data_IF_408699386332
#
_entry.id   IF_408699386332
#
_cell.length_a   1.000
_cell.length_b   1.000
_cell.length_c   1.000
_cell.angle_alpha   90.00
_cell.angle_beta   90.00
_cell.angle_gamma   90.00
#
_symmetry.space_group_name_H-M   'P 1'
#
loop_
_entity.id
_entity.type
_entity.pdbx_description
1 polymer ?
#
# COMPACT_ATOMS: atom_id res chain seq x y z
N UNK A 1 20.45 1.24 -12.69
CA UNK A 1 19.34 1.36 -11.80
C UNK A 1 17.44 1.59 -11.58
N UNK A 2 16.86 0.42 -11.66
CA UNK A 2 15.98 0.13 -11.75
C UNK A 2 15.03 1.02 -10.33
N UNK A 3 13.56 1.49 -10.90
CA UNK A 3 12.55 1.50 -9.86
C UNK A 3 11.34 0.39 -9.89
N UNK A 4 11.60 -0.49 -8.33
CA UNK A 4 10.85 -1.17 -8.25
C UNK A 4 9.39 -0.94 -7.34
N UNK A 5 8.40 -1.21 -7.27
CA UNK A 5 7.37 -1.04 -6.49
C UNK A 5 6.92 -2.13 -5.60
N UNK A 6 6.50 -2.79 -4.53
CA UNK A 6 6.04 -3.96 -4.08
C UNK A 6 4.66 -3.21 -3.28
N UNK A 7 3.70 -4.28 -3.43
CA UNK A 7 2.70 -4.47 -2.99
C UNK A 7 2.51 -4.65 -1.29
N UNK A 8 1.56 -4.81 -0.73
CA UNK A 8 1.17 -4.78 0.49
C UNK A 8 2.13 -5.60 0.87
N UNK A 9 3.05 -5.63 1.76
CA UNK A 9 4.09 -6.75 2.60
C UNK A 9 3.15 -7.97 4.01
N UNK A 10 2.60 -6.94 4.87
CA UNK A 10 1.64 -8.00 5.70
C UNK A 10 2.62 -9.05 6.61
N UNK A 11 4.20 -8.33 6.67
CA UNK A 11 4.72 -9.40 7.18
C UNK A 11 5.42 -10.64 7.02
N UNK A 12 5.40 -10.59 5.54
CA UNK A 12 5.87 -11.83 4.66
C UNK A 12 6.83 -11.84 4.00
N UNK A 13 7.53 -11.91 5.11
CA UNK A 13 8.93 -11.22 4.25
C UNK A 13 9.87 -12.19 3.78
N UNK A 14 9.81 -13.93 3.70
CA UNK A 14 10.44 -14.97 2.59
C UNK A 14 9.59 -14.74 1.58
N UNK A 15 8.16 -14.48 1.32
CA UNK A 15 7.65 -13.76 -0.39
C UNK A 15 8.20 -12.83 -0.67
N UNK A 16 8.33 -11.89 0.13
CA UNK A 16 9.21 -10.42 -0.30
C UNK A 16 10.42 -10.58 -0.72
N UNK A 17 11.29 -11.29 -0.01
CA UNK A 17 12.27 -11.74 -0.80
C UNK A 17 12.70 -12.66 -1.62
N UNK A 18 11.68 -13.38 -1.87
CA UNK A 18 11.88 -14.14 -3.52
C UNK A 18 11.28 -13.21 -4.44
N UNK A 19 10.07 -12.50 -4.26
CA UNK A 19 9.78 -12.07 -5.10
C UNK A 19 11.03 -10.64 -5.79
N UNK A 20 11.79 -10.32 -4.91
CA UNK A 20 12.98 -9.38 -5.21
C UNK A 20 14.10 -10.16 -5.91
N UNK A 21 14.09 -11.30 -5.13
CA UNK A 21 15.21 -12.21 -5.60
C UNK A 21 15.07 -12.45 -7.51
N UNK A 22 13.54 -12.95 -7.75
CA UNK A 22 12.99 -13.47 -8.84
C UNK A 22 13.36 -11.83 -9.91
N UNK A 23 13.27 -10.89 -9.71
CA UNK A 23 13.02 -9.75 -10.60
C UNK A 23 14.18 -9.20 -10.46
N UNK A 24 15.23 -9.65 -9.23
CA UNK A 24 16.69 -9.03 -9.56
C UNK A 24 17.06 -8.20 -9.05
N UNK A 25 16.13 -7.45 -7.95
CA UNK A 25 16.21 -6.36 -6.95
C UNK A 25 17.75 -6.16 -6.22
N UNK A 26 18.70 -5.30 -6.97
CA UNK A 26 20.21 -4.61 -6.54
C UNK A 26 20.58 -3.81 -5.75
N UNK A 27 21.57 -3.63 -5.61
CA UNK A 27 21.81 -3.02 -4.25
C UNK A 27 21.99 -1.26 -5.22
N UNK A 28 21.97 -0.76 -6.69
CA UNK A 28 21.62 -0.05 -7.26
C UNK A 28 20.48 0.18 -7.75
N UNK A 29 19.34 -0.53 -6.90
CA UNK A 29 17.72 0.13 -7.31
C UNK A 29 17.28 1.05 -5.80
N UNK A 30 16.13 1.04 -6.21
CA UNK A 30 15.36 1.66 -5.59
C UNK A 30 13.77 0.81 -5.36
N UNK A 31 13.59 0.19 -3.97
CA UNK A 31 12.55 -0.05 -3.87
C UNK A 31 11.42 0.85 -3.14
N UNK A 32 10.06 1.23 -4.17
CA UNK A 32 9.03 1.37 -3.15
C UNK A 32 7.84 0.73 -3.10
N UNK A 33 6.99 0.93 -2.24
CA UNK A 33 5.66 -0.03 -1.30
C UNK A 33 4.63 1.07 -1.38
N UNK A 34 3.68 0.21 -1.40
CA UNK A 34 1.83 0.64 -1.40
C UNK A 34 1.84 1.01 -0.04
N UNK A 35 2.45 0.45 0.94
CA UNK A 35 2.03 0.50 2.45
C UNK A 35 1.75 -0.84 3.03
N UNK A 36 0.98 -0.90 4.27
CA UNK A 36 0.64 -1.77 4.79
C UNK A 36 1.92 -3.12 5.27
N UNK A 37 3.15 -2.76 5.40
CA UNK A 37 4.40 -2.98 5.52
C UNK A 37 3.89 -4.64 6.88
N UNK A 38 3.49 -4.04 7.98
CA UNK A 38 3.25 -5.12 9.23
C UNK A 38 1.98 -5.74 9.82
N UNK A 39 1.66 -6.19 10.16
CA UNK A 39 0.49 -7.11 10.60
C UNK A 39 0.23 -8.41 9.81
N UNK A 40 -0.65 -9.37 10.34
CA UNK A 40 -0.88 -10.43 9.43
C UNK A 40 0.05 -11.73 9.76
N UNK A 41 1.33 -10.99 9.36
CA UNK A 41 2.38 -12.50 8.44
C UNK A 41 3.07 -12.33 10.14
N UNK A 42 4.09 -13.83 9.56
CA UNK A 42 5.08 -13.95 10.91
C UNK A 42 6.29 -13.10 11.26
N UNK A 43 6.30 -12.49 10.00
CA UNK A 43 8.10 -11.88 9.98
C UNK A 43 8.24 -10.43 9.80
N UNK A 44 7.22 -9.87 10.50
CA UNK A 44 6.86 -7.91 10.91
C UNK A 44 8.41 -7.68 10.69
N UNK A 45 8.79 -7.92 12.15
CA UNK A 45 10.73 -7.68 12.83
C UNK A 45 11.40 -7.70 11.13
N UNK A 46 11.26 -9.00 10.76
CA UNK A 46 12.41 -8.70 9.39
C UNK A 46 12.11 -8.35 8.63
N UNK A 47 10.72 -7.71 7.94
CA UNK A 47 10.39 -6.91 7.10
C UNK A 47 10.96 -5.54 7.64
N UNK A 48 10.80 -5.18 8.60
CA UNK A 48 11.00 -3.51 9.29
C UNK A 48 12.55 -2.95 9.36
N UNK A 49 13.09 -4.83 9.78
CA UNK A 49 14.77 -4.67 9.79
C UNK A 49 15.14 -4.49 8.25
N UNK A 50 14.65 -5.38 7.36
CA UNK A 50 15.31 -5.72 5.86
C UNK A 50 15.08 -4.13 5.29
N UNK A 51 13.74 -3.59 5.02
CA UNK A 51 13.43 -1.82 4.32
C UNK A 51 14.27 -0.76 5.30
N UNK A 52 14.19 -0.90 6.81
CA UNK A 52 15.41 0.45 6.95
C UNK A 52 16.83 0.04 6.48
N UNK A 53 17.12 -1.24 6.35
CA UNK A 53 18.46 -1.54 5.86
C UNK A 53 18.55 -0.63 4.43
N UNK A 54 17.80 -0.94 3.82
CA UNK A 54 17.72 0.05 2.82
C UNK A 54 18.19 1.89 2.33
N UNK A 55 17.23 2.12 3.44
CA UNK A 55 17.80 3.67 3.42
C UNK A 55 17.32 4.22 2.73
N UNK A 56 17.75 5.51 1.83
CA UNK A 56 16.94 6.40 1.07
C UNK A 56 16.40 5.52 -0.32
N UNK A 57 17.17 3.98 -0.12
CA UNK A 57 16.53 3.59 -1.55
C UNK A 57 14.97 2.97 -0.97
N UNK A 58 14.90 2.69 0.00
CA UNK A 58 13.48 2.46 0.23
C UNK A 58 12.59 3.90 0.52
N UNK A 59 11.50 3.98 -0.23
CA UNK A 59 10.51 4.70 0.07
C UNK A 59 8.98 4.24 -0.17
N UNK A 60 7.94 4.49 0.85
CA UNK A 60 6.95 3.85 1.32
C UNK A 60 5.39 5.15 1.06
N UNK A 61 4.67 4.58 0.66
CA UNK A 61 3.50 5.27 0.96
C UNK A 61 2.40 5.10 2.33
N UNK A 62 1.93 5.40 2.94
CA UNK A 62 1.27 5.64 4.16
C UNK A 62 0.11 4.55 3.95
N UNK A 63 0.07 3.27 4.50
CA UNK A 63 -1.04 2.33 4.84
C UNK A 63 -1.83 2.44 5.95
N UNK A 64 -3.10 1.70 5.94
CA UNK A 64 -4.03 2.01 6.77
C UNK A 64 -3.45 1.00 8.29
N UNK A 65 -2.58 -0.10 7.96
CA UNK A 65 -2.02 -0.35 9.12
C UNK A 65 -0.91 0.33 9.34
N UNK A 66 -0.23 0.93 9.21
CA UNK A 66 1.36 1.37 9.37
C UNK A 66 0.67 2.87 10.20
N UNK A 67 -0.28 3.44 9.72
CA UNK A 67 -1.12 4.54 10.86
C UNK A 67 -0.95 3.93 12.00
N UNK A 68 -1.35 2.59 12.46
CA UNK A 68 -1.79 2.13 13.67
C UNK A 68 -0.10 1.57 14.32
N UNK A 69 0.66 1.30 13.81
CA UNK A 69 1.52 0.82 13.85
C UNK A 69 2.67 2.17 14.72
N UNK A 70 2.31 3.13 13.45
CA UNK A 70 3.03 5.22 14.01
C UNK A 70 2.24 4.97 15.41
N UNK A 71 0.90 5.49 15.63
CA UNK A 71 0.47 5.60 16.38
C UNK A 71 0.61 4.60 18.24
N UNK A 72 1.07 3.73 17.78
CA UNK A 72 1.16 2.64 18.72
C UNK A 72 2.96 3.17 19.19
N UNK A 73 3.92 3.20 18.14
CA UNK A 73 5.01 3.64 18.41
C UNK A 73 5.09 4.86 19.32
N UNK A 74 4.26 6.45 18.85
CA UNK A 74 4.14 7.11 19.04
C UNK A 74 3.09 7.69 20.51
N UNK A 75 2.43 6.77 21.00
CA UNK A 75 1.49 6.88 22.19
C UNK A 75 0.32 7.45 21.86
N UNK A 76 0.11 7.57 20.51
CA UNK A 76 -0.94 8.12 20.23
C UNK A 76 -2.04 7.29 20.42
N UNK A 77 -2.13 6.32 19.56
CA UNK A 77 -3.19 5.57 19.38
C UNK A 77 -4.55 5.40 20.25
N UNK A 78 -5.58 5.46 19.97
CA UNK A 78 -6.85 5.32 20.94
C UNK A 78 -7.23 4.29 21.18
N UNK A 79 -7.88 3.93 22.24
CA UNK A 79 -8.97 2.48 22.56
C UNK A 79 -9.47 1.86 21.46
N UNK A 80 -10.13 2.23 20.67
CA UNK A 80 -11.13 2.19 19.52
C UNK A 80 -10.16 2.21 18.67
N UNK A 81 -9.21 2.93 17.86
CA UNK A 81 -8.25 1.82 17.08
C UNK A 81 -6.98 1.11 17.34
N UNK A 82 -6.97 0.68 18.49
CA UNK A 82 -6.18 -0.43 19.16
C UNK A 82 -6.98 -1.12 18.97
N UNK A 83 -8.18 -1.56 19.59
CA UNK A 83 -9.23 -2.74 19.60
C UNK A 83 -9.51 -2.79 17.87
N UNK A 84 -9.89 -2.23 16.74
CA UNK A 84 -9.79 -2.29 15.84
C UNK A 84 -8.65 -2.67 14.92
N UNK A 85 -7.34 -2.70 15.51
CA UNK A 85 -5.84 -2.67 15.11
C UNK A 85 -5.95 -4.25 15.25
N UNK A 86 -5.98 -4.55 16.27
CA UNK A 86 -5.93 -6.34 17.21
C UNK A 86 -6.88 -6.93 16.19
N UNK A 87 -7.81 -6.79 16.16
CA UNK A 87 -9.10 -7.29 15.13
C UNK A 87 -8.97 -7.84 13.90
N UNK A 88 -8.04 -6.55 13.08
CA UNK A 88 -7.67 -6.75 11.54
C UNK A 88 -6.25 -7.14 11.94
N UNK A 89 -5.74 -7.82 12.35
CA UNK A 89 -4.70 -8.77 12.72
C UNK A 89 -3.16 -7.91 13.27
N UNK A 90 -3.32 -6.95 13.72
CA UNK A 90 -2.08 -6.19 14.58
C UNK A 90 -1.57 -6.76 15.85
N UNK A 91 -1.84 -8.08 16.47
CA UNK A 91 -1.38 -8.26 17.36
C UNK A 91 0.12 -8.38 17.41
N UNK A 92 0.48 -9.26 15.97
CA UNK A 92 1.77 -9.75 15.69
C UNK A 92 2.83 -8.60 15.76
N UNK A 93 2.29 -7.71 15.53
CA UNK A 93 2.79 -6.07 15.18
C UNK A 93 3.19 -5.67 16.58
N UNK A 94 2.12 -5.50 17.26
CA UNK A 94 1.99 -5.02 18.65
C UNK A 94 3.05 -5.76 19.12
N UNK A 95 3.24 -6.97 19.17
CA UNK A 95 3.81 -7.71 19.81
C UNK A 95 5.57 -7.63 19.86
N UNK A 96 6.14 -7.12 18.16
CA UNK A 96 7.23 -6.86 17.98
C UNK A 96 7.18 -5.64 18.25
N UNK A 97 6.84 -4.47 17.88
CA UNK A 97 6.76 -3.11 18.47
C UNK A 97 7.05 -3.08 20.29
N UNK A 98 6.43 -3.41 21.03
CA UNK A 98 6.16 -3.73 22.19
C UNK A 98 7.91 -4.10 22.67
N UNK A 99 8.63 -5.19 21.95
CA UNK A 99 9.99 -5.18 22.31
C UNK A 99 11.33 -4.68 21.32
N UNK A 100 10.79 -3.73 20.51
CA UNK A 100 11.84 -3.03 19.82
C UNK A 100 12.88 -2.48 20.29
N UNK A 101 14.05 -3.17 19.88
CA UNK A 101 15.26 -1.65 21.26
C UNK A 101 15.37 -0.56 20.35
N UNK A 102 15.18 -0.26 19.04
CA UNK A 102 15.02 1.36 18.17
C UNK A 102 13.59 2.06 18.23
N UNK A 103 12.94 1.64 19.56
CA UNK A 103 11.59 2.31 19.02
C UNK A 103 11.59 3.78 17.99
N UNK A 104 12.05 4.57 18.59
CA UNK A 104 12.67 5.91 18.38
C UNK A 104 12.69 5.88 16.82
N UNK A 105 14.40 4.85 16.10
CA UNK A 105 14.00 5.08 14.91
C UNK A 105 13.34 4.70 13.84
N UNK A 106 12.58 3.42 14.62
CA UNK A 106 11.43 3.02 13.71
C UNK A 106 10.78 3.74 13.65
N UNK A 107 9.72 4.76 14.87
CA UNK A 107 9.20 5.88 14.91
C UNK A 107 9.51 6.70 14.13
N UNK A 108 10.53 7.49 13.73
CA UNK A 108 10.65 8.22 13.19
C UNK A 108 10.79 7.67 11.51
N UNK A 109 10.88 6.46 11.21
CA UNK A 109 11.04 6.04 10.24
C UNK A 109 9.54 5.99 9.54
N UNK A 110 8.37 4.73 10.10
CA UNK A 110 7.39 5.44 9.90
C UNK A 110 6.78 6.32 9.62
N UNK A 111 6.88 7.65 10.91
CA UNK A 111 6.96 9.07 10.76
C UNK A 111 7.06 9.61 9.25
N UNK A 112 7.84 9.19 8.36
CA UNK A 112 8.22 9.88 7.17
C UNK A 112 7.73 9.27 5.93
N UNK A 113 6.56 8.43 6.22
CA UNK A 113 6.00 8.07 4.83
C UNK A 113 4.84 9.09 4.44
N UNK A 114 4.63 9.63 3.45
CA UNK A 114 3.68 10.59 2.91
C UNK A 114 2.25 9.65 2.43
N UNK A 115 1.63 10.41 2.20
CA UNK A 115 0.06 9.97 1.67
C UNK A 115 0.02 9.34 0.35
N UNK A 116 1.10 10.01 -0.44
CA UNK A 116 1.45 10.33 -1.79
C UNK A 116 2.44 10.36 -2.17
N UNK A 117 3.33 9.17 -3.18
CA UNK A 117 4.52 9.62 -3.55
C UNK A 117 4.25 10.06 -5.59
N UNK A 118 4.42 10.88 -5.68
CA UNK A 118 4.48 11.46 -7.24
C UNK A 118 6.11 11.56 -8.03
N UNK A 119 5.92 11.03 -8.96
CA UNK A 119 7.53 10.86 -10.52
C UNK A 119 6.48 11.41 -11.09
N UNK A 120 7.72 11.36 -12.25
CA UNK A 120 7.41 12.31 -13.08
C UNK A 120 6.41 11.19 -14.13
N UNK A 121 6.41 9.97 -13.87
CA UNK A 121 5.75 8.90 -14.95
C UNK A 121 5.25 8.15 -14.43
N UNK A 122 4.88 8.16 -12.77
CA UNK A 122 4.07 7.16 -12.23
C UNK A 122 3.49 8.07 -10.93
N UNK A 123 2.76 7.53 -9.95
CA UNK A 123 1.79 8.21 -9.26
C UNK A 123 1.82 6.87 -7.70
N UNK A 124 2.46 7.08 -6.83
CA UNK A 124 2.42 5.87 -5.56
C UNK A 124 1.05 6.52 -4.60
N UNK A 125 -0.13 5.80 -4.02
CA UNK A 125 -0.57 5.87 -3.34
C UNK A 125 -1.39 4.23 -2.36
N UNK A 126 -1.55 4.10 -1.29
CA UNK A 126 -2.28 3.01 -0.95
C UNK A 126 -3.28 2.29 -1.33
N UNK A 127 -4.47 3.85 -1.81
CA UNK A 127 -6.06 3.42 -1.73
C UNK A 127 -6.58 4.98 -3.05
N UNK A 128 -7.31 4.88 -3.64
CA UNK A 128 -7.80 5.68 -4.07
C UNK A 128 -8.85 6.48 -3.53
N UNK A 129 -9.27 7.91 -3.67
CA UNK A 129 -10.43 8.39 -2.81
C UNK A 129 -10.91 9.24 -3.69
N UNK A 130 -12.08 9.68 -2.87
CA UNK A 130 -13.03 11.01 -3.86
C UNK A 130 -12.52 12.31 -3.42
N UNK A 131 -11.64 13.28 -4.74
CA UNK A 131 -12.23 14.10 -4.62
C UNK A 131 -11.94 15.03 -3.31
N UNK A 132 -13.59 14.82 -3.58
CA UNK A 132 -14.69 16.00 -3.09
C UNK A 132 -14.37 15.77 -1.35
N UNK A 133 -13.74 14.65 -0.85
CA UNK A 133 -13.48 14.41 0.45
C UNK A 133 -12.15 14.52 0.48
N UNK A 134 -11.33 15.00 -0.06
CA UNK A 134 -9.90 15.52 -0.18
C UNK A 134 -9.46 17.08 -0.02
N UNK A 135 -10.41 17.64 -1.06
CA UNK A 135 -10.74 19.33 -1.20
C UNK A 135 -11.04 19.63 0.01
N UNK A 136 -11.49 19.10 0.97
CA UNK A 136 -11.59 19.38 2.58
C UNK A 136 -10.54 19.64 3.46
N UNK A 137 -9.54 19.50 2.99
CA UNK A 137 -8.46 18.78 3.60
C UNK A 137 -7.33 20.67 3.14
N UNK A 138 -7.36 21.48 4.38
CA UNK A 138 -6.60 22.19 4.41
C UNK A 138 -4.93 22.55 3.86
N UNK A 139 -4.56 20.83 3.94
CA UNK A 139 -3.06 20.69 3.66
C UNK A 139 -3.08 19.76 2.33
N UNK A 140 -2.09 20.33 1.73
CA UNK A 140 -1.89 19.53 0.48
C UNK A 140 -1.37 18.15 0.63
N UNK A 141 -2.02 17.45 -0.52
CA UNK A 141 -2.06 16.14 -0.57
C UNK A 141 -0.38 15.62 -0.36
N UNK A 142 0.47 16.38 -0.98
CA UNK A 142 1.96 16.15 -1.56
C UNK A 142 2.57 16.42 0.03
N UNK A 143 2.08 17.24 0.97
CA UNK A 143 2.40 17.72 2.40
C UNK A 143 1.72 16.74 3.68
N UNK A 144 1.21 15.48 3.55
CA UNK A 144 0.49 15.13 4.34
C UNK A 144 1.57 13.80 4.60
N UNK A 145 1.84 13.44 5.84
CA UNK A 145 2.64 12.52 6.36
C UNK A 145 1.83 12.32 7.32
N UNK A 146 2.71 10.85 7.88
CA UNK A 146 2.20 9.97 9.20
C UNK A 146 1.98 10.76 10.45
N UNK A 147 3.08 11.91 10.65
CA UNK A 147 3.46 12.93 12.10
C UNK A 147 1.90 14.17 12.05
N UNK A 148 1.40 14.14 10.64
CA UNK A 148 0.25 15.09 11.30
C UNK A 148 -1.14 13.85 10.21
N UNK A 149 -0.93 12.95 10.01
CA UNK A 149 -2.42 12.74 10.30
C UNK A 149 -3.30 12.41 10.67
N UNK A 150 -2.93 12.27 11.97
CA UNK A 150 -4.05 12.47 13.41
C UNK A 150 -4.13 14.05 13.59
N UNK A 151 -3.79 15.02 12.73
CA UNK A 151 -4.23 16.51 12.69
C UNK A 151 -5.97 16.41 12.39
N UNK A 152 -7.06 16.99 13.55
CA UNK A 152 -8.68 16.92 12.93
C UNK A 152 -8.82 17.21 12.34
N UNK A 153 -8.37 18.16 11.05
CA UNK A 153 -8.70 18.84 9.78
C UNK A 153 -8.47 17.16 8.53
N UNK A 154 -7.66 16.83 9.39
CA UNK A 154 -7.49 15.20 8.49
C UNK A 154 -8.08 14.35 8.69
N UNK A 155 -8.56 13.70 9.91
CA UNK A 155 -8.64 12.82 10.45
C UNK A 155 -10.23 12.36 9.57
N UNK A 156 -10.98 12.84 9.68
CA UNK A 156 -12.62 12.75 9.45
C UNK A 156 -12.01 12.32 7.48
N UNK A 157 -11.40 12.63 6.63
CA UNK A 157 -11.15 12.11 5.49
C UNK A 157 -10.15 11.14 5.21
N UNK A 158 -9.57 10.90 6.24
CA UNK A 158 -8.71 9.31 6.09
C UNK A 158 -8.98 8.61 6.45
N UNK A 159 -9.98 8.39 7.85
CA UNK A 159 -10.53 7.73 8.71
C UNK A 159 -11.65 6.82 8.71
N UNK A 160 -12.41 7.59 7.59
CA UNK A 160 -13.64 6.97 7.45
C UNK A 160 -14.05 5.68 6.58
N UNK A 161 -15.25 5.17 6.24
CA UNK A 161 -15.10 3.93 5.70
C UNK A 161 -14.87 4.18 3.87
N UNK A 162 -15.37 5.66 3.49
CA UNK A 162 -15.32 6.06 1.96
C UNK A 162 -13.83 6.67 2.27
N UNK A 163 -12.60 6.74 3.27
CA UNK A 163 -11.61 7.52 3.05
C UNK A 163 -10.53 7.43 2.46
N UNK A 164 -9.14 7.92 2.28
CA UNK A 164 -7.84 8.32 1.84
C UNK A 164 -7.15 6.82 1.84
N UNK A 165 -7.34 6.36 3.31
CA UNK A 165 -6.55 4.97 3.78
C UNK A 165 -7.69 3.59 3.24
N UNK A 166 -8.55 3.56 3.60
CA UNK A 166 -9.89 2.50 3.79
C UNK A 166 -10.75 1.94 2.42
N UNK A 167 -10.54 3.32 1.20
CA UNK A 167 -11.58 2.85 0.13
C UNK A 167 -11.31 2.05 -1.05
N UNK A 168 -12.08 1.22 -1.23
CA UNK A 168 -12.00 0.37 -2.32
C UNK A 168 -12.75 0.28 -3.41
N UNK A 169 -13.46 1.39 -3.26
CA UNK A 169 -14.71 1.53 -4.77
C UNK A 169 -14.28 1.67 -5.95
N UNK A 170 -13.42 2.74 -6.30
CA UNK A 170 -12.94 2.76 -7.80
C UNK A 170 -12.61 1.49 -8.43
N UNK A 171 -11.48 0.78 -7.78
CA UNK A 171 -11.14 -0.73 -7.97
C UNK A 171 -12.02 -1.39 -8.58
N UNK A 172 -13.45 -1.61 -7.95
CA UNK A 172 -14.57 -2.49 -8.19
C UNK A 172 -15.01 -1.95 -9.26
N UNK A 173 -14.81 -1.47 -9.99
CA UNK A 173 -15.68 -1.11 -11.37
C UNK A 173 -16.35 -2.33 -11.94
N UNK A 174 -15.43 -3.89 -12.22
CA UNK A 174 -15.87 -4.93 -12.56
C UNK A 174 -16.97 -5.64 -11.97
N UNK A 175 -18.56 -5.48 -12.36
CA UNK A 175 -19.09 -7.05 -11.71
C UNK A 175 -19.66 -6.49 -10.24
N UNK A 176 -19.70 -5.39 -9.79
CA UNK A 176 -20.34 -5.32 -8.33
C UNK A 176 -20.43 -3.74 -7.98
N UNK A 177 -20.09 -3.11 -8.34
CA UNK A 177 -19.86 -1.77 -8.37
C UNK A 177 -20.26 -0.75 -9.57
N UNK A 178 -20.36 -1.02 -10.65
CA UNK A 178 -21.14 -1.02 -11.48
C UNK A 178 -22.34 0.27 -11.54
N UNK A 179 -22.93 0.78 -10.48
CA UNK A 179 -23.83 1.45 -10.50
C UNK A 179 -23.37 2.96 -10.04
N UNK A 180 -22.23 2.86 -9.44
CA UNK A 180 -21.40 3.92 -8.69
C UNK A 180 -20.34 4.88 -9.64
N UNK A 181 -19.42 4.09 -10.45
CA UNK A 181 -18.69 4.68 -11.69
C UNK A 181 -18.68 4.38 -12.85
N UNK A 182 -20.56 4.04 -14.02
CA UNK A 182 -20.58 3.87 -14.70
C UNK A 182 -19.55 3.55 -16.17
N UNK A 183 -18.79 4.70 -16.18
CA UNK A 183 -17.79 4.78 -16.91
C UNK A 183 -16.49 5.45 -16.20
N UNK A 184 -15.36 4.96 -17.14
CA UNK A 184 -14.50 5.63 -16.39
C UNK A 184 -13.60 7.25 -16.83
N UNK A 185 -14.60 7.69 -17.20
CA UNK A 185 -14.60 9.17 -17.48
C UNK A 185 -15.57 9.80 -15.90
N UNK A 186 -16.67 8.95 -16.00
CA UNK A 186 -17.04 9.32 -14.34
C UNK A 186 -15.94 8.82 -13.18
N UNK A 187 -15.34 7.87 -12.95
CA UNK A 187 -14.37 7.75 -11.96
C UNK A 187 -13.33 8.77 -11.87
N UNK A 188 -12.61 9.57 -13.40
CA UNK A 188 -11.89 10.55 -13.22
C UNK A 188 -12.05 11.95 -13.09
N UNK A 189 -13.61 12.14 -13.23
CA UNK A 189 -13.95 13.39 -12.78
C UNK A 189 -14.11 13.64 -11.03
N UNK A 190 -14.54 11.87 -10.37
CA UNK A 190 -14.39 12.36 -8.99
C UNK A 190 -13.16 12.01 -8.30
N UNK A 191 -12.21 11.40 -8.96
CA UNK A 191 -10.96 11.72 -8.13
C UNK A 191 -10.09 12.02 -9.22
N UNK A 192 -9.31 12.93 -9.17
CA UNK A 192 -7.90 14.01 -9.13
C UNK A 192 -6.56 13.17 -9.79
N UNK A 193 -6.75 12.41 -8.43
CA UNK A 193 -5.93 11.13 -9.16
C UNK A 193 -5.84 10.17 -10.07
N UNK A 194 -6.62 10.23 -10.83
CA UNK A 194 -7.45 9.34 -12.17
C UNK A 194 -6.75 9.87 -13.03
N UNK A 195 -5.72 10.73 -13.73
CA UNK A 195 -4.98 11.50 -15.10
C UNK A 195 -4.61 10.83 -15.75
N UNK A 196 -3.43 10.90 -16.90
CA UNK A 196 -2.93 10.30 -17.59
C UNK A 196 -1.61 9.41 -17.07
N UNK A 197 -1.19 9.91 -16.03
CA UNK A 197 -0.19 9.45 -15.01
C UNK A 197 -0.39 7.97 -14.74
N UNK A 198 0.27 6.63 -14.97
CA UNK A 198 0.09 5.89 -13.90
C UNK A 198 0.41 5.67 -12.48
N UNK A 199 -0.96 5.49 -12.04
CA UNK A 199 -1.50 5.06 -10.64
C UNK A 199 -0.93 3.78 -10.09
N UNK A 200 0.13 3.70 -9.09
CA UNK A 200 0.10 1.86 -8.32
C UNK A 200 -0.61 2.41 -7.31
N UNK A 201 -1.61 1.10 -6.50
CA UNK A 201 -2.23 1.08 -5.29
C UNK A 201 -1.91 -0.27 -5.01
N UNK A 202 -2.00 -0.22 -3.62
CA UNK A 202 -2.67 -1.79 -2.70
C UNK A 202 -3.63 -1.74 -2.32
N UNK A 203 -3.71 -2.77 -0.80
CA UNK A 203 -4.62 -2.05 0.36
C UNK A 203 -5.85 -3.17 -0.03
N UNK A 204 -6.00 -3.29 -1.22
CA UNK A 204 -7.25 -5.02 -1.83
C UNK A 204 -6.96 -5.77 -2.34
N UNK A 205 -6.91 -7.01 -1.58
CA UNK A 205 -6.34 -8.27 -2.09
C UNK A 205 -7.01 -8.80 -3.15
N UNK A 206 -5.79 -8.91 -4.11
CA UNK A 206 -6.91 -9.61 -5.10
C UNK A 206 -6.29 -11.21 -5.23
N UNK A 207 -7.46 -11.63 -5.71
CA UNK A 207 -7.19 -13.18 -5.56
C UNK A 207 -6.96 -13.48 -7.23
N UNK A 208 -6.66 -12.79 -8.22
CA UNK A 208 -6.86 -13.00 -9.48
C UNK A 208 -5.20 -12.36 -9.99
N UNK A 209 -4.33 -12.09 -9.87
CA UNK A 209 -3.13 -11.70 -9.31
C UNK A 209 -3.78 -10.01 -9.83
N UNK A 210 -2.10 -9.24 -10.28
CA UNK A 210 -2.09 -8.08 -10.60
C UNK A 210 -3.38 -7.38 -11.29
N UNK A 211 -4.08 -6.36 -10.98
CA UNK A 211 -5.47 -5.72 -11.86
C UNK A 211 -4.65 -4.27 -12.27
N UNK A 212 -4.77 -4.49 -13.84
CA UNK A 212 -4.14 -2.90 -14.86
C UNK A 212 -5.94 -2.42 -15.29
N UNK A 213 -5.98 -1.50 -14.75
CA UNK A 213 -7.11 -0.70 -16.03
C UNK A 213 -6.21 0.09 -16.52
N UNK A 214 -6.47 -0.30 -17.89
CA UNK A 214 -5.97 0.97 -19.35
C UNK A 214 -6.43 1.98 -19.71
N UNK A 215 -7.99 1.91 -19.05
CA UNK A 215 -8.74 3.60 -19.73
C UNK A 215 -8.85 4.93 -18.39
N UNK A 216 -7.96 3.85 -16.97
CA UNK A 216 -8.34 4.65 -15.56
C UNK A 216 -6.47 4.83 -15.78
N UNK A 217 -5.38 3.86 -16.14
CA UNK A 217 -4.43 3.82 -16.11
C UNK A 217 -3.46 3.92 -14.55
N UNK A 218 -4.58 2.77 -14.08
CA UNK A 218 -4.32 2.38 -12.87
C UNK A 218 -4.52 1.25 -12.04
N UNK A 219 -2.99 0.41 -11.25
CA UNK A 219 -2.92 -0.47 -11.24
C UNK A 219 -2.43 -1.00 -9.77
N UNK A 220 -3.23 -1.85 -9.19
CA UNK A 220 -3.43 -2.96 -8.27
C UNK A 220 -2.55 -3.64 -8.32
N UNK A 221 -1.70 -3.35 -7.37
CA UNK A 221 -0.35 -4.71 -7.15
C UNK A 221 -0.48 -5.84 -5.89
N UNK A 222 -1.65 -5.22 -4.75
CA UNK A 222 -1.82 -6.02 -3.42
C UNK A 222 -2.31 -7.55 -3.94
N UNK A 223 -1.71 -8.82 -3.95
CA UNK A 223 -2.10 -9.97 -4.17
C UNK A 223 -2.02 -10.42 -3.21
N UNK A 224 -2.58 -10.40 -1.77
CA UNK A 224 -2.53 -10.90 -0.64
C UNK A 224 -1.52 -11.41 -0.02
N UNK A 225 -0.03 -10.89 0.20
CA UNK A 225 1.30 -11.24 0.50
C UNK A 225 1.06 -12.58 1.54
N UNK A 226 -0.34 -11.93 2.53
CA UNK A 226 -0.18 -12.90 3.86
C UNK A 226 -1.64 -13.64 3.49
N UNK A 227 -2.07 -13.94 2.77
CA UNK A 227 -3.03 -14.90 2.64
C UNK A 227 -2.60 -16.21 2.50
N UNK A 228 -2.76 -17.69 3.25
CA UNK A 228 -2.75 -18.63 3.19
C UNK A 228 -4.16 -19.18 2.37
N UNK A 229 -3.51 -20.58 1.58
CA UNK A 229 -5.03 -21.36 1.44
C UNK A 229 -5.80 -21.72 2.51
N UNK A 230 -5.50 -22.49 3.48
CA UNK A 230 -5.81 -22.84 4.87
C UNK A 230 -6.90 -21.75 5.60
N UNK A 231 -6.62 -20.46 5.51
CA UNK A 231 -7.46 -19.66 5.93
C UNK A 231 -8.43 -18.47 5.19
N UNK A 232 -7.85 -18.67 3.46
CA UNK A 232 -8.19 -17.42 3.09
C UNK A 232 -9.05 -18.25 1.73
N UNK A 233 -8.85 -19.53 1.61
CA UNK A 233 -8.75 -20.59 0.72
C UNK A 233 -8.12 -20.31 -0.71
N UNK A 234 -7.52 -19.39 -0.97
CA UNK A 234 -5.92 -18.87 -2.12
C UNK A 234 -4.84 -19.02 -1.46
N UNK A 235 -3.83 -18.99 -2.36
CA UNK A 235 -2.66 -18.70 -1.60
C UNK A 235 -2.19 -17.45 -2.03
N UNK A 236 -1.81 -16.64 -1.18
CA UNK A 236 -1.48 -15.22 -1.64
C UNK A 236 -0.28 -14.95 -2.19
N UNK A 237 0.07 -13.98 -2.48
CA UNK A 237 1.00 -13.63 -3.07
C UNK A 237 2.07 -12.32 -2.49
N UNK A 238 3.36 -12.09 -3.00
CA UNK A 238 3.67 -10.64 -3.05
C UNK A 238 4.21 -10.43 -4.40
N UNK A 239 3.82 -9.48 -5.22
CA UNK A 239 4.17 -9.12 -6.44
C UNK A 239 4.80 -7.95 -6.36
N UNK A 240 6.23 -7.81 -7.39
CA UNK A 240 6.82 -6.25 -7.51
C UNK A 240 6.98 -6.18 -8.68
N UNK A 241 6.13 -4.85 -9.46
CA UNK A 241 6.58 -4.09 -10.63
C UNK A 241 7.68 -3.08 -10.71
N UNK A 242 8.31 -3.87 -11.43
CA UNK A 242 9.55 -2.91 -12.27
C UNK A 242 8.78 -1.86 -13.38
N UNK A 243 8.98 -0.67 -12.71
CA UNK A 243 7.91 0.56 -13.02
C UNK A 243 8.87 1.05 -14.44
N UNK A 244 9.96 0.98 -14.80
CA UNK A 244 10.89 1.54 -16.43
C UNK A 244 10.26 0.44 -17.24
N UNK A 245 10.18 -1.03 -16.55
CA UNK A 245 9.75 -1.99 -18.11
C UNK A 245 8.11 -2.10 -17.62
N UNK A 246 7.65 -2.01 -16.83
CA UNK A 246 6.08 -2.61 -16.62
C UNK A 246 6.19 -4.04 -16.61
N UNK A 247 7.37 -4.33 -16.39
CA UNK A 247 7.35 -6.27 -16.26
C UNK A 247 7.05 -6.50 -14.44
N UNK A 248 6.15 -7.47 -14.20
CA UNK A 248 6.18 -7.67 -12.85
C UNK A 248 6.51 -9.33 -12.49
N UNK A 249 6.36 -9.30 -11.69
CA UNK A 249 6.89 -10.70 -10.93
C UNK A 249 6.14 -10.86 -9.48
N UNK A 250 5.13 -12.19 -9.28
CA UNK A 250 5.48 -12.55 -7.88
C UNK A 250 5.84 -13.80 -7.41
N UNK A 251 5.92 -13.86 -5.85
CA UNK A 251 6.25 -15.04 -5.66
C UNK A 251 6.25 -16.34 -5.36
N UNK A 252 5.22 -16.82 -6.87
CA UNK A 252 5.20 -18.29 -7.28
C UNK A 252 5.98 -18.15 -8.40
N UNK A 253 6.93 -17.14 -9.18
CA UNK A 253 7.93 -17.00 -9.91
C UNK A 253 6.76 -16.38 -11.60
N UNK A 254 5.53 -16.66 -10.93
CA UNK A 254 4.87 -15.96 -11.94
C UNK A 254 5.34 -14.34 -12.55
N UNK A 255 5.40 -14.61 -14.03
CA UNK A 255 6.04 -13.05 -14.40
C UNK A 255 5.24 -12.58 -15.76
N UNK A 256 4.99 -11.32 -15.93
CA UNK A 256 4.21 -10.59 -17.35
C UNK A 256 4.76 -9.31 -16.80
N UNK A 257 3.68 -8.58 -18.05
CA UNK A 257 3.95 -7.17 -18.09
C UNK A 257 2.48 -6.21 -18.16
N UNK A 258 2.65 -5.25 -17.89
CA UNK A 258 1.00 -4.56 -17.46
C UNK A 258 0.22 -4.50 -18.81
N UNK A 259 1.10 -4.49 -19.88
CA UNK A 259 0.29 -4.18 -20.78
C UNK A 259 -0.20 -5.29 -21.64
N UNK A 260 0.32 -6.29 -21.14
CA UNK A 260 -0.48 -8.06 -21.13
C UNK A 260 -1.66 -8.50 -20.77
N UNK A 261 -1.47 -7.76 -19.04
CA UNK A 261 -2.90 -8.05 -18.52
C UNK A 261 -3.84 -7.83 -19.16
N UNK A 262 -5.06 -8.73 -19.01
CA UNK A 262 -6.45 -8.47 -19.85
C UNK A 262 -7.11 -7.91 -18.40
N UNK A 263 -7.53 -6.93 -19.14
CA UNK A 263 -9.25 -6.28 -18.25
C UNK A 263 -9.64 -6.93 -18.05
N UNK A 264 -10.01 -6.69 -16.94
CA UNK A 264 -11.31 -7.79 -16.23
C UNK A 264 -12.61 -7.40 -16.52
#
# INVERSE_FOLDING_TARGET
MSRFIVGDIHGSYDRLMTALDLCKFSDSDTLYCTGDIGDRGPDVKKCIDFLMSLKDRFKSVIGNHDVWAYQYLSDTISRISSDTWEYNGGRCTMSVLYNIDNKEEVTEWYGSFPYIIEEDDFRLVHTLTYTKKLERSKIPLSEITMRNIDDSDIIDNFFGYDSGLFNRHILYRSKYFNEKFPSPQLAKEECFLLDDKLTVIGHTPLTGGVLYDKEMNVCDIDTGGFCTYKQHKYEGKITVLNIDTKDFVDSSGFSSNLDAVQVL
#
